data_IF_393559321385
#
_entry.id   IF_393559321385
#
_cell.length_a   1.000
_cell.length_b   1.000
_cell.length_c   1.000
_cell.angle_alpha   90.00
_cell.angle_beta   90.00
_cell.angle_gamma   90.00
#
_symmetry.space_group_name_H-M   'P 1'
#
loop_
_entity.id
_entity.type
_entity.pdbx_description
1 polymer ?
#
# COMPACT_ATOMS: atom_id res chain seq x y z
N UNK A 1 -34.45 28.13 35.87
CA UNK A 1 -32.80 28.04 35.46
C UNK A 1 -32.88 26.74 34.96
N UNK A 2 -32.64 26.91 33.09
CA UNK A 2 -32.40 25.85 32.50
C UNK A 2 -30.88 25.29 32.27
N UNK A 3 -30.23 24.50 32.79
CA UNK A 3 -28.98 23.39 32.53
C UNK A 3 -28.56 23.87 30.95
N UNK A 4 -27.94 24.48 31.18
CA UNK A 4 -27.11 24.71 29.70
C UNK A 4 -25.87 23.54 29.67
N UNK A 5 -26.66 22.62 28.76
CA UNK A 5 -25.94 21.65 28.43
C UNK A 5 -24.78 22.03 27.54
N UNK A 6 -23.36 21.85 27.82
CA UNK A 6 -22.47 22.26 27.28
C UNK A 6 -22.18 20.98 26.20
N UNK A 7 -22.12 21.19 25.22
CA UNK A 7 -21.94 20.45 23.93
C UNK A 7 -20.37 20.11 23.99
N UNK A 8 -20.05 18.95 24.63
CA UNK A 8 -18.68 18.33 24.68
C UNK A 8 -18.16 18.78 23.12
N UNK A 9 -16.82 19.38 22.92
CA UNK A 9 -16.67 19.28 21.54
C UNK A 9 -16.00 18.36 21.30
N UNK A 10 -16.49 17.72 20.06
CA UNK A 10 -16.09 16.41 19.66
C UNK A 10 -14.44 16.69 19.21
N UNK A 11 -13.70 16.49 20.10
CA UNK A 11 -12.53 15.27 19.43
C UNK A 11 -12.46 14.60 18.52
N UNK A 12 -11.52 15.25 17.46
CA UNK A 12 -11.60 14.34 16.04
C UNK A 12 -10.36 13.26 16.46
N UNK A 13 -10.49 12.11 17.26
CA UNK A 13 -9.46 11.44 17.47
C UNK A 13 -9.51 10.01 16.27
N UNK A 14 -8.21 9.87 15.84
CA UNK A 14 -8.24 8.77 15.08
C UNK A 14 -7.42 7.60 15.63
N UNK A 15 -7.89 6.48 15.94
CA UNK A 15 -7.40 5.21 16.63
C UNK A 15 -6.98 4.33 15.56
N UNK A 16 -6.00 3.26 15.99
CA UNK A 16 -5.36 2.07 15.13
C UNK A 16 -5.30 1.29 16.30
N UNK A 17 -5.98 -0.32 16.30
CA UNK A 17 -6.04 -1.41 16.82
C UNK A 17 -4.34 -1.61 16.51
N UNK A 18 -4.10 -2.21 17.70
CA UNK A 18 -2.53 -3.02 17.69
C UNK A 18 -2.38 -3.78 16.34
N UNK A 19 -3.35 -4.53 16.41
CA UNK A 19 -3.45 -5.63 15.34
C UNK A 19 -3.53 -4.82 14.21
N UNK A 20 -4.06 -3.89 13.59
CA UNK A 20 -3.96 -3.02 12.32
C UNK A 20 -2.66 -2.60 12.34
N UNK A 21 -2.50 -2.11 13.22
CA UNK A 21 -0.64 -1.54 13.16
C UNK A 21 0.51 -2.31 12.68
N UNK A 22 0.06 -3.62 13.56
CA UNK A 22 1.35 -4.86 13.44
C UNK A 22 1.29 -5.34 12.01
N UNK A 23 0.04 -5.83 11.63
CA UNK A 23 -0.52 -5.97 9.90
C UNK A 23 0.00 -4.77 8.77
N UNK A 24 -0.04 -3.57 9.27
CA UNK A 24 0.27 -2.75 8.50
C UNK A 24 1.80 -2.64 8.34
N UNK A 25 2.52 -2.50 9.33
CA UNK A 25 4.37 -2.25 9.50
C UNK A 25 4.82 -4.00 8.56
N UNK A 26 4.17 -4.88 9.12
CA UNK A 26 4.59 -6.58 8.52
C UNK A 26 4.49 -5.90 6.95
N UNK A 27 3.08 -5.85 6.26
CA UNK A 27 2.76 -5.33 4.84
C UNK A 27 4.04 -4.53 4.36
N UNK A 28 4.14 -3.13 5.33
CA UNK A 28 5.41 -1.97 4.41
C UNK A 28 6.67 -3.25 4.58
N UNK A 29 7.16 -3.43 5.48
CA UNK A 29 8.50 -4.46 5.38
C UNK A 29 8.53 -5.15 4.51
N UNK A 30 7.26 -6.31 4.16
CA UNK A 30 7.07 -7.26 3.36
C UNK A 30 7.64 -6.46 1.90
N UNK A 31 6.71 -5.39 1.64
CA UNK A 31 6.57 -4.72 0.46
C UNK A 31 7.91 -4.22 -0.22
N UNK A 32 8.47 -3.33 0.69
CA UNK A 32 10.19 -3.17 0.60
C UNK A 32 10.96 -4.11 0.23
N UNK A 33 10.77 -5.47 0.95
CA UNK A 33 11.86 -6.70 0.33
C UNK A 33 11.35 -7.44 -0.88
N UNK A 34 9.89 -7.10 -0.94
CA UNK A 34 9.41 -7.53 -2.20
C UNK A 34 10.23 -6.82 -3.89
N UNK A 35 10.00 -5.70 -3.87
CA UNK A 35 10.39 -4.61 -4.16
C UNK A 35 11.53 -4.36 -4.43
N UNK A 36 12.75 -4.28 -3.56
CA UNK A 36 13.93 -4.48 -3.44
C UNK A 36 14.31 -6.21 -4.14
N UNK A 37 14.02 -6.80 -3.92
CA UNK A 37 14.80 -8.14 -4.69
C UNK A 37 13.71 -8.55 -5.79
N UNK A 38 12.75 -8.00 -6.42
CA UNK A 38 12.49 -7.95 -7.53
C UNK A 38 12.97 -6.99 -8.78
N UNK A 39 13.57 -5.88 -8.22
CA UNK A 39 14.42 -5.42 -9.14
C UNK A 39 15.15 -5.97 -9.30
N UNK A 40 16.14 -6.89 -8.64
CA UNK A 40 17.44 -7.46 -8.42
C UNK A 40 16.78 -8.75 -9.48
N UNK A 41 15.81 -9.19 -9.39
CA UNK A 41 15.27 -10.25 -10.59
C UNK A 41 15.40 -9.73 -12.00
N UNK A 42 14.41 -8.47 -11.75
CA UNK A 42 14.31 -8.34 -13.25
C UNK A 42 15.60 -7.67 -13.81
N UNK A 43 16.89 -6.83 -13.27
CA UNK A 43 17.83 -6.79 -13.65
C UNK A 43 19.04 -8.09 -14.34
N UNK A 44 18.28 -9.21 -14.26
CA UNK A 44 18.85 -10.59 -14.35
C UNK A 44 18.28 -10.94 -15.76
N UNK A 45 17.04 -10.76 -16.07
CA UNK A 45 16.67 -11.13 -17.10
C UNK A 45 15.11 -9.91 -17.30
N UNK A 46 15.68 -8.65 -17.84
CA UNK A 46 14.86 -7.85 -18.63
C UNK A 46 13.91 -7.78 -19.57
N UNK A 47 12.57 -7.39 -19.16
CA UNK A 47 11.57 -6.84 -20.03
C UNK A 47 11.72 -5.91 -20.73
N UNK A 48 12.39 -4.54 -20.74
CA UNK A 48 13.12 -3.45 -21.34
C UNK A 48 14.39 -3.88 -21.05
N UNK A 49 14.95 -4.01 -22.68
CA UNK A 49 16.59 -4.31 -22.78
C UNK A 49 17.27 -3.43 -21.95
N UNK A 50 17.28 -2.10 -22.08
CA UNK A 50 17.58 -1.28 -22.34
C UNK A 50 17.73 -0.79 -20.46
N UNK A 51 16.44 -0.63 -19.80
CA UNK A 51 16.66 -0.44 -18.23
C UNK A 51 16.91 -1.66 -17.25
N UNK A 52 17.84 -0.97 -16.46
CA UNK A 52 18.32 -1.53 -15.24
C UNK A 52 17.87 -0.62 -14.16
N UNK A 53 17.45 -1.39 -12.97
CA UNK A 53 17.55 -0.28 -11.16
C UNK A 53 18.88 -0.21 -10.84
N UNK A 54 19.08 0.27 -10.61
CA UNK A 54 19.96 1.09 -9.96
C UNK A 54 20.72 -0.09 -8.45
N UNK A 55 21.94 -0.47 -8.32
CA UNK A 55 22.24 -1.75 -7.61
C UNK A 55 21.94 -1.31 -6.49
N UNK A 56 22.08 0.03 -5.39
CA UNK A 56 21.73 0.27 -4.25
C UNK A 56 20.39 0.17 -3.78
N UNK A 57 19.46 0.33 -4.65
CA UNK A 57 18.30 0.02 -4.29
C UNK A 57 17.43 -1.24 -4.85
N UNK A 58 18.11 -2.19 -4.80
CA UNK A 58 18.10 -3.37 -5.35
C UNK A 58 18.37 -4.52 -3.81
N UNK A 59 17.87 -5.74 -3.49
CA UNK A 59 18.07 -6.55 -2.79
C UNK A 59 18.54 -7.61 -3.39
N UNK A 60 19.61 -8.26 -2.71
CA UNK A 60 20.25 -9.62 -3.50
C UNK A 60 21.83 -9.24 -3.21
N UNK A 61 22.46 -8.25 -2.54
CA UNK A 61 23.67 -8.31 -2.37
C UNK A 61 24.90 -7.68 -3.59
N UNK A 62 25.36 -7.13 -3.02
CA UNK A 62 26.66 -6.62 -4.09
C UNK A 62 27.44 -7.79 -5.36
N UNK A 63 27.00 -7.67 -6.65
CA UNK A 63 27.44 -8.21 -7.47
C UNK A 63 28.64 -9.17 -7.52
N UNK A 64 30.20 -8.13 -7.47
CA UNK A 64 31.15 -8.61 -7.26
C UNK A 64 31.60 -9.87 -6.09
N UNK A 65 31.12 -9.28 -4.56
CA UNK A 65 31.13 -10.02 -3.95
C UNK A 65 29.72 -11.71 -3.74
N UNK A 66 28.39 -11.00 -4.58
CA UNK A 66 28.14 -12.47 -4.18
C UNK A 66 28.83 -13.32 -5.63
N UNK A 67 29.13 -12.52 -6.66
CA UNK A 67 30.13 -14.07 -7.52
C UNK A 67 30.78 -14.35 -6.86
N UNK A 68 31.81 -13.90 -6.32
CA UNK A 68 32.91 -14.88 -5.42
C UNK A 68 32.80 -15.45 -4.27
N UNK A 69 31.16 -15.13 -3.73
CA UNK A 69 31.06 -16.08 -2.55
C UNK A 69 30.10 -17.35 -3.41
N UNK A 70 29.30 -17.42 -4.10
CA UNK A 70 28.02 -18.24 -4.71
C UNK A 70 27.94 -18.63 -5.77
N UNK A 71 29.00 -17.71 -6.85
CA UNK A 71 28.98 -18.34 -8.35
C UNK A 71 27.87 -17.63 -9.08
N UNK A 72 27.23 -16.67 -8.42
CA UNK A 72 26.06 -16.22 -8.95
C UNK A 72 26.18 -14.65 -8.90
N UNK A 73 25.21 -13.69 -9.47
CA UNK A 73 25.75 -12.21 -9.32
C UNK A 73 24.94 -11.81 -8.60
N UNK A 74 24.14 -12.60 -7.39
CA UNK A 74 23.09 -12.16 -6.53
C UNK A 74 21.35 -12.71 -6.61
N UNK A 75 21.70 -13.23 -7.26
CA UNK A 75 19.73 -13.34 -7.96
C UNK A 75 19.41 -14.12 -7.30
N UNK A 76 20.39 -15.41 -6.85
CA UNK A 76 19.70 -16.73 -5.68
C UNK A 76 19.49 -16.07 -4.84
N UNK A 77 20.14 -15.09 -3.93
CA UNK A 77 19.86 -14.28 -2.76
C UNK A 77 18.66 -13.57 -2.82
N UNK A 78 18.27 -12.75 -3.78
CA UNK A 78 17.22 -11.65 -4.57
C UNK A 78 16.10 -13.30 -3.59
N UNK A 79 15.99 -13.90 -4.70
CA UNK A 79 15.13 -15.24 -5.08
C UNK A 79 14.63 -15.62 -3.48
N UNK A 80 15.60 -15.83 -2.39
CA UNK A 80 15.12 -16.10 -0.86
C UNK A 80 14.56 -14.95 -0.34
N UNK A 81 15.14 -14.15 -1.03
CA UNK A 81 14.59 -12.47 0.45
C UNK A 81 13.40 -12.11 -0.46
N UNK A 82 13.32 -12.46 -2.08
CA UNK A 82 11.78 -12.61 -2.62
C UNK A 82 10.44 -13.24 -1.84
N UNK A 83 11.23 -14.68 -1.85
CA UNK A 83 9.89 -15.44 -1.52
C UNK A 83 9.85 -15.03 0.07
N UNK A 84 10.85 -15.26 1.16
CA UNK A 84 10.57 -14.86 2.75
C UNK A 84 9.87 -13.72 2.47
N UNK A 85 9.99 -11.94 1.62
CA UNK A 85 8.85 -11.17 1.54
C UNK A 85 7.82 -11.68 1.39
N UNK A 86 7.21 -12.39 0.00
CA UNK A 86 6.28 -13.19 -0.97
C UNK A 86 5.43 -13.93 1.02
N UNK A 87 5.90 -14.51 1.70
CA UNK A 87 5.45 -15.31 2.28
C UNK A 87 5.21 -14.16 3.53
N UNK A 88 5.79 -13.12 4.03
CA UNK A 88 5.28 -11.97 5.25
C UNK A 88 4.14 -10.98 4.39
N UNK A 89 4.16 -10.99 2.98
CA UNK A 89 2.79 -10.42 2.54
C UNK A 89 1.78 -11.36 2.99
N UNK A 90 1.90 -12.23 2.39
CA UNK A 90 0.46 -12.95 2.28
C UNK A 90 -0.20 -13.74 3.72
N UNK A 91 0.82 -13.76 4.41
CA UNK A 91 0.11 -13.81 6.05
C UNK A 91 -0.38 -12.67 6.54
N UNK A 92 0.46 -11.54 6.26
CA UNK A 92 -0.21 -10.52 6.38
C UNK A 92 -1.54 -9.35 5.78
N UNK A 93 -1.05 -9.72 4.61
CA UNK A 93 -2.40 -9.54 3.70
C UNK A 93 -3.75 -10.41 4.09
N UNK A 94 -3.47 -11.77 3.98
CA UNK A 94 -4.66 -12.38 4.67
C UNK A 94 -5.26 -11.83 6.12
N UNK A 95 -4.26 -11.81 7.10
CA UNK A 95 -4.59 -11.20 8.06
C UNK A 95 -5.70 -9.59 8.29
N UNK A 96 -5.56 -9.04 7.45
CA UNK A 96 -6.07 -8.01 7.27
C UNK A 96 -6.76 -8.37 6.07
N UNK A 97 -7.21 -8.88 5.49
CA UNK A 97 -8.75 -9.36 4.65
C UNK A 97 -9.36 -9.80 5.50
N UNK A 98 -9.06 -11.07 6.51
CA UNK A 98 -9.86 -11.37 7.60
C UNK A 98 -10.51 -10.69 8.31
N UNK A 99 -9.85 -9.95 9.04
CA UNK A 99 -9.95 -8.74 9.99
C UNK A 99 -11.36 -8.06 8.87
N UNK A 100 -10.68 -7.49 8.10
CA UNK A 100 -11.72 -6.65 7.26
C UNK A 100 -12.91 -7.29 6.79
N UNK A 101 -13.20 -8.49 7.25
CA UNK A 101 -14.67 -9.21 6.79
C UNK A 101 -15.27 -9.22 8.19
N UNK A 102 -14.50 -9.49 9.39
CA UNK A 102 -14.85 -9.75 10.41
C UNK A 102 -15.84 -8.67 11.02
N UNK A 103 -15.29 -7.45 11.43
CA UNK A 103 -15.17 -6.24 11.66
C UNK A 103 -16.20 -5.33 10.85
N UNK A 104 -16.93 -6.14 9.32
CA UNK A 104 -17.47 -5.39 8.85
C UNK A 104 -17.15 -4.18 8.42
N UNK A 105 -15.79 -3.94 8.29
CA UNK A 105 -14.88 -2.26 7.84
C UNK A 105 -15.21 -2.36 6.21
N UNK A 106 -14.66 -3.31 5.47
CA UNK A 106 -15.05 -3.42 4.05
C UNK A 106 -16.81 -3.06 3.79
N UNK A 107 -17.96 -3.36 4.22
CA UNK A 107 -19.07 -2.65 4.10
C UNK A 107 -19.33 -1.54 4.03
N UNK A 108 -18.70 -1.04 5.88
CA UNK A 108 -19.05 0.42 6.65
C UNK A 108 -18.06 1.48 5.79
N UNK A 109 -17.14 1.26 5.39
CA UNK A 109 -15.88 2.32 5.29
C UNK A 109 -15.46 2.37 3.74
N UNK A 110 -16.11 1.04 2.63
CA UNK A 110 -15.96 0.90 1.77
C UNK A 110 -17.18 1.13 0.41
N UNK A 111 -18.42 1.14 1.08
CA UNK A 111 -19.30 1.15 0.20
C UNK A 111 -20.35 2.32 0.27
N UNK A 112 -21.38 2.73 -0.33
CA UNK A 112 -21.38 2.90 -2.27
C UNK A 112 -20.38 3.85 -2.68
N UNK A 113 -19.63 3.12 -3.69
CA UNK A 113 -18.78 3.73 -4.90
C UNK A 113 -19.25 3.92 -5.77
N UNK A 114 -19.87 5.26 -5.69
CA UNK A 114 -20.90 6.50 -6.55
C UNK A 114 -19.51 6.91 -7.51
N UNK A 115 -19.65 6.21 -9.43
CA UNK A 115 -18.84 6.44 -10.72
C UNK A 115 -19.06 7.87 -10.51
N UNK A 116 -19.90 8.88 -10.30
CA UNK A 116 -19.32 10.19 -10.48
C UNK A 116 -19.42 10.96 -9.59
N UNK A 117 -19.02 10.70 -8.61
CA UNK A 117 -18.40 11.09 -7.44
C UNK A 117 -16.78 10.41 -7.49
N UNK A 118 -16.49 9.35 -8.22
CA UNK A 118 -14.80 9.10 -8.56
C UNK A 118 -14.37 9.87 -9.30
N UNK A 119 -15.48 10.50 -10.69
CA UNK A 119 -14.71 11.11 -11.83
C UNK A 119 -14.67 12.93 -11.10
N UNK A 120 -15.60 13.30 -10.23
CA UNK A 120 -15.69 14.66 -9.64
C UNK A 120 -14.46 14.56 -9.10
N UNK A 121 -14.12 13.63 -7.73
CA UNK A 121 -13.01 13.43 -6.85
C UNK A 121 -11.28 13.44 -7.60
N UNK A 122 -11.42 12.52 -8.54
CA UNK A 122 -10.48 12.23 -9.75
C UNK A 122 -10.03 13.64 -10.25
N UNK A 123 -10.87 14.52 -10.63
CA UNK A 123 -10.94 15.89 -11.34
C UNK A 123 -10.30 16.86 -10.32
N UNK A 124 -10.80 16.66 -9.36
CA UNK A 124 -10.48 17.42 -7.87
C UNK A 124 -9.08 17.40 -7.32
N UNK A 125 -8.58 16.01 -7.79
CA UNK A 125 -7.47 15.45 -6.91
C UNK A 125 -6.58 15.80 -7.54
N UNK A 126 -6.57 15.49 -9.36
CA UNK A 126 -5.37 16.34 -10.12
C UNK A 126 -5.39 17.60 -10.38
N UNK A 127 -6.28 18.24 -9.71
CA UNK A 127 -6.05 19.97 -10.20
C UNK A 127 -6.03 19.91 -8.54
N UNK A 128 -5.40 19.62 -7.92
CA UNK A 128 -4.62 19.79 -6.05
C UNK A 128 -6.01 20.54 -5.15
N UNK A 129 -7.33 20.48 -5.36
CA UNK A 129 -8.15 21.47 -5.14
C UNK A 129 -8.86 20.17 -3.85
N UNK A 130 -8.49 19.14 -3.64
CA UNK A 130 -9.18 18.08 -2.53
C UNK A 130 -8.99 18.92 -1.03
N UNK A 131 -10.62 19.11 -0.48
CA UNK A 131 -10.76 19.40 0.94
C UNK A 131 -10.83 18.00 1.68
N UNK A 132 -9.64 17.92 2.28
CA UNK A 132 -9.56 17.28 3.34
C UNK A 132 -10.06 17.11 5.19
N UNK A 133 -11.03 16.10 4.96
CA UNK A 133 -11.70 16.47 6.47
C UNK A 133 -11.31 15.10 7.30
N UNK A 134 -9.99 15.23 8.46
CA UNK A 134 -9.82 13.89 8.99
C UNK A 134 -10.97 13.31 9.20
N UNK A 135 -11.17 11.69 9.15
CA UNK A 135 -11.87 10.70 9.16
C UNK A 135 -12.84 10.24 7.93
N UNK A 136 -13.03 11.58 6.86
CA UNK A 136 -13.74 10.97 5.19
C UNK A 136 -12.76 10.68 4.56
N UNK A 137 -13.20 9.58 4.04
CA UNK A 137 -11.95 8.70 2.81
C UNK A 137 -12.31 9.90 1.50
N UNK A 138 -12.31 10.07 0.71
CA UNK A 138 -12.75 10.25 -0.70
C UNK A 138 -12.90 9.26 -1.91
N UNK A 139 -13.40 9.49 -2.49
CA UNK A 139 -13.57 7.82 -3.75
C UNK A 139 -12.81 7.71 -4.31
N UNK A 140 -11.37 8.93 -4.54
CA UNK A 140 -10.67 8.87 -4.93
C UNK A 140 -9.68 7.80 -4.14
N UNK A 141 -9.61 8.37 -2.99
CA UNK A 141 -8.43 7.13 -1.70
C UNK A 141 -9.26 6.17 -1.96
N UNK A 142 -10.67 5.89 -1.68
CA UNK A 142 -11.17 4.80 -1.72
C UNK A 142 -10.98 3.58 -2.82
N UNK A 143 -11.03 4.08 -4.26
CA UNK A 143 -11.06 3.29 -5.55
C UNK A 143 -9.18 3.06 -5.07
N UNK A 144 -8.51 3.88 -4.51
CA UNK A 144 -7.05 3.70 -4.83
C UNK A 144 -6.82 2.67 -3.59
N UNK A 145 -7.54 2.38 -2.77
CA UNK A 145 -7.78 1.45 -1.68
C UNK A 145 -7.50 -0.16 -2.16
N UNK A 146 -8.98 -0.09 -3.25
CA UNK A 146 -9.24 -0.83 -3.74
C UNK A 146 -8.70 -1.47 -4.78
N UNK A 147 -8.06 -0.55 -5.45
CA UNK A 147 -7.11 -1.00 -6.09
C UNK A 147 -5.37 -1.55 -6.15
N UNK A 148 -4.90 -1.11 -4.73
CA UNK A 148 -3.90 -1.55 -4.15
C UNK A 148 -4.26 -3.12 -3.66
N UNK A 149 -5.66 -3.85 -3.17
CA UNK A 149 -5.81 -4.37 -2.79
C UNK A 149 -5.68 -5.58 -3.87
N UNK A 150 -6.34 -5.54 -5.17
CA UNK A 150 -6.23 -6.40 -5.90
C UNK A 150 -5.27 -6.29 -6.84
N UNK A 151 -4.11 -5.30 -7.19
CA UNK A 151 -2.67 -5.21 -7.46
C UNK A 151 -1.97 -6.24 -6.50
N UNK A 152 -2.03 -6.18 -5.56
CA UNK A 152 -1.63 -7.05 -4.22
C UNK A 152 -1.72 -8.74 -4.93
N UNK A 153 -3.21 -8.89 -5.46
CA UNK A 153 -3.69 -10.26 -5.02
C UNK A 153 -3.21 -10.48 -6.67
N UNK A 154 -3.33 -10.21 -7.95
CA UNK A 154 -2.80 -10.55 -8.97
C UNK A 154 -1.39 -10.32 -8.62
N UNK A 155 -0.64 -9.81 -7.70
CA UNK A 155 1.08 -10.12 -7.90
C UNK A 155 1.19 -11.21 -7.52
N UNK A 156 0.12 -12.35 -6.31
CA UNK A 156 0.09 -12.93 -6.27
C UNK A 156 -0.04 -14.37 -7.25
N UNK A 157 -1.13 -14.01 -8.18
CA UNK A 157 -1.69 -14.42 -9.38
C UNK A 157 -0.31 -15.35 -9.95
N UNK A 158 0.47 -13.70 -10.73
CA UNK A 158 1.08 -13.71 -11.57
C UNK A 158 2.62 -14.14 -11.25
N UNK A 159 2.68 -13.91 -9.48
CA UNK A 159 3.78 -14.43 -9.28
C UNK A 159 3.98 -15.95 -9.20
N UNK A 160 2.81 -16.47 -8.79
CA UNK A 160 2.77 -18.17 -8.98
C UNK A 160 2.93 -18.48 -10.37
N UNK A 161 2.14 -18.14 -11.33
CA UNK A 161 2.11 -18.34 -12.84
C UNK A 161 3.67 -18.29 -13.14
N UNK A 162 4.55 -17.45 -13.04
CA UNK A 162 5.99 -17.01 -13.04
C UNK A 162 6.81 -18.18 -12.29
N UNK A 163 6.58 -18.35 -11.14
CA UNK A 163 7.50 -18.97 -10.40
C UNK A 163 7.43 -20.81 -11.15
N UNK A 164 5.83 -21.55 -11.11
CA UNK A 164 5.69 -22.21 -11.40
C UNK A 164 4.80 -22.92 -12.60
N UNK A 165 5.74 -22.58 -13.81
CA UNK A 165 4.57 -21.90 -15.30
C UNK A 165 4.27 -23.45 -15.98
N UNK A 166 5.17 -24.62 -15.35
CA UNK A 166 4.34 -26.28 -16.12
C UNK A 166 3.77 -26.80 -15.27
N UNK A 167 3.59 -26.62 -13.69
CA UNK A 167 2.84 -27.09 -12.74
C UNK A 167 1.59 -26.36 -13.23
N UNK A 168 1.15 -24.89 -12.90
CA UNK A 168 0.52 -23.90 -12.57
C UNK A 168 0.24 -23.59 -14.80
N UNK A 169 0.30 -24.50 -15.85
CA UNK A 169 0.55 -24.17 -16.72
C UNK A 169 -1.33 -23.86 -17.26
N UNK A 170 -2.07 -23.92 -16.55
CA UNK A 170 -3.30 -23.77 -16.99
C UNK A 170 -3.46 -21.82 -16.59
N UNK A 171 -3.14 -21.45 -15.16
CA UNK A 171 -2.78 -20.05 -14.32
C UNK A 171 -1.77 -19.66 -15.35
N UNK A 172 -0.91 -19.78 -16.27
CA UNK A 172 -0.02 -19.34 -16.88
C UNK A 172 -0.82 -18.81 -18.68
N UNK A 173 -1.21 -19.94 -18.90
CA UNK A 173 -2.49 -19.32 -20.16
C UNK A 173 -3.28 -18.42 -20.17
N UNK A 174 -3.75 -18.62 -18.64
CA UNK A 174 -5.08 -17.35 -18.40
C UNK A 174 -4.36 -15.91 -18.72
N UNK A 175 -2.98 -15.98 -18.28
CA UNK A 175 -2.40 -14.92 -18.05
C UNK A 175 -1.50 -14.44 -19.65
N UNK A 176 -2.01 -15.55 -20.53
CA UNK A 176 -1.47 -15.27 -21.86
C UNK A 176 -0.11 -15.74 -22.28
N UNK A 177 0.44 -16.89 -21.13
CA UNK A 177 1.61 -16.95 -21.49
C UNK A 177 2.70 -16.35 -20.17
N UNK A 178 3.55 -17.46 -20.16
CA UNK A 178 5.36 -17.15 -19.39
C UNK A 178 5.22 -15.47 -19.40
N UNK A 179 5.60 -14.96 -20.77
CA UNK A 179 6.19 -13.77 -21.08
C UNK A 179 5.02 -12.52 -20.59
N UNK A 180 3.74 -12.83 -20.59
CA UNK A 180 2.57 -11.86 -20.44
C UNK A 180 2.58 -11.60 -19.66
N UNK A 181 2.72 -12.93 -18.87
CA UNK A 181 2.91 -13.15 -16.72
C UNK A 181 4.01 -11.94 -16.33
N UNK A 182 4.98 -12.48 -17.19
CA UNK A 182 5.94 -11.59 -16.11
C UNK A 182 5.55 -10.13 -16.63
N UNK A 183 5.28 -9.59 -17.36
CA UNK A 183 4.73 -8.01 -17.68
C UNK A 183 3.95 -7.36 -16.97
N UNK A 184 2.44 -8.58 -16.89
CA UNK A 184 1.57 -8.42 -15.90
C UNK A 184 2.36 -7.99 -14.41
N UNK A 185 2.85 -9.07 -14.13
CA UNK A 185 3.86 -9.01 -12.56
C UNK A 185 4.14 -7.38 -12.36
N UNK A 186 4.93 -7.03 -13.28
CA UNK A 186 5.63 -5.84 -13.24
C UNK A 186 4.92 -4.98 -13.37
N UNK A 187 3.52 -4.55 -14.24
CA UNK A 187 2.46 -3.30 -14.02
C UNK A 187 2.20 -3.41 -12.72
N UNK A 188 1.62 -4.51 -11.98
CA UNK A 188 1.09 -4.12 -10.99
C UNK A 188 2.38 -4.01 -9.56
N UNK A 189 3.56 -4.56 -9.76
CA UNK A 189 4.73 -4.16 -9.14
C UNK A 189 4.78 -2.49 -9.69
N UNK A 190 4.89 -1.69 -10.47
CA UNK A 190 4.92 -0.78 -10.84
C UNK A 190 3.38 0.04 -10.25
N UNK A 191 2.45 -0.09 -10.24
CA UNK A 191 1.30 0.50 -9.32
C UNK A 191 1.44 0.73 -8.27
N UNK A 192 1.75 -0.45 -8.04
CA UNK A 192 2.02 -0.67 -6.12
C UNK A 192 2.98 0.60 -5.98
N UNK A 193 4.40 0.76 -6.42
CA UNK A 193 5.40 1.45 -6.31
C UNK A 193 4.80 2.52 -6.20
N UNK A 194 3.81 3.28 -7.65
CA UNK A 194 3.26 4.59 -7.56
C UNK A 194 2.04 4.55 -6.63
N UNK A 195 1.50 3.50 -5.71
CA UNK A 195 0.79 3.99 -5.01
C UNK A 195 1.68 4.11 -3.40
N UNK A 196 2.40 3.71 -3.20
CA UNK A 196 3.61 3.65 -2.20
C UNK A 196 3.51 5.14 -2.33
N UNK A 197 4.26 5.50 -3.19
CA UNK A 197 4.89 7.23 -3.47
C UNK A 197 3.59 8.34 -3.24
N UNK A 198 2.82 8.08 -3.90
CA UNK A 198 1.68 9.18 -3.17
C UNK A 198 1.21 9.10 -1.73
N UNK A 199 1.25 7.52 -1.51
CA UNK A 199 0.65 7.46 0.01
C UNK A 199 1.20 7.94 1.28
N UNK A 200 2.96 7.76 0.70
CA UNK A 200 3.89 8.27 1.44
C UNK A 200 3.92 10.03 1.22
N UNK A 201 3.57 10.44 0.52
CA UNK A 201 4.10 11.92 0.64
C UNK A 201 2.52 12.42 1.06
N UNK A 202 1.19 11.82 0.90
CA UNK A 202 0.56 12.46 1.83
C UNK A 202 0.46 11.89 3.24
N UNK A 203 0.97 10.89 3.70
CA UNK A 203 1.45 11.15 5.08
C UNK A 203 2.39 11.58 5.18
N UNK A 204 3.46 12.45 4.72
CA UNK A 204 4.71 13.45 5.04
C UNK A 204 3.83 14.60 5.12
N UNK A 205 2.90 14.97 4.56
CA UNK A 205 2.29 16.04 4.06
C UNK A 205 1.15 16.04 5.23
N UNK A 206 0.92 15.48 5.91
CA UNK A 206 -0.07 15.04 7.01
C UNK A 206 0.76 14.43 7.92
N UNK A 207 1.90 14.65 9.20
CA UNK A 207 2.75 13.89 9.71
C UNK A 207 2.04 12.89 10.56
N UNK A 208 0.68 13.82 11.66
CA UNK A 208 -0.71 13.50 12.65
C UNK A 208 -0.88 12.08 12.23
N UNK A 209 -1.06 11.68 11.01
CA UNK A 209 -1.94 10.00 11.07
C UNK A 209 -0.37 9.25 10.43
N UNK A 210 0.70 9.74 10.61
CA UNK A 210 1.56 8.60 11.27
C UNK A 210 2.23 8.31 12.50
N UNK A 211 1.56 9.40 13.05
CA UNK A 211 1.78 9.14 14.76
C UNK A 211 0.49 8.43 15.23
N UNK A 212 -0.51 8.75 14.87
CA UNK A 212 -1.69 7.43 15.18
C UNK A 212 -1.33 6.44 14.42
N UNK A 213 -1.01 6.34 13.33
CA UNK A 213 0.00 4.87 12.99
C UNK A 213 1.23 4.02 14.15
N UNK A 214 1.91 5.02 14.49
CA UNK A 214 3.20 4.51 14.92
C UNK A 214 2.59 4.29 16.63
N UNK A 215 1.65 5.17 16.86
CA UNK A 215 1.26 5.28 18.87
C UNK A 215 0.04 5.26 18.57
N UNK A 216 -0.88 4.70 17.75
CA UNK A 216 -2.04 4.18 18.00
C UNK A 216 -3.23 5.11 18.21
N UNK A 217 -2.93 6.48 18.57
CA UNK A 217 -3.61 7.79 18.34
C UNK A 217 -3.08 9.06 18.01
N UNK A 218 -3.88 10.08 17.60
CA UNK A 218 -3.77 10.96 17.54
C UNK A 218 -5.07 12.01 17.70
N UNK A 219 -4.53 13.55 17.94
CA UNK A 219 -5.87 14.29 18.56
C UNK A 219 -5.69 16.03 17.80
N UNK A 220 -6.55 16.25 17.09
CA UNK A 220 -6.58 17.81 16.97
C UNK A 220 -6.59 18.23 18.32
N UNK A 221 -5.82 19.47 18.21
CA UNK A 221 -6.06 21.03 19.78
C UNK A 221 -7.23 21.29 19.06
N UNK A 222 -7.66 21.69 20.59
CA UNK A 222 -9.10 22.47 20.63
C UNK A 222 -9.22 23.29 19.55
N UNK A 223 -10.01 23.28 18.66
CA UNK A 223 -10.42 25.18 18.28
C UNK A 223 -11.24 25.82 19.34
N UNK A 224 -10.60 25.95 20.33
CA UNK A 224 -11.91 27.11 21.18
C UNK A 224 -12.24 28.22 20.62
N UNK A 225 -13.60 27.92 19.58
CA UNK A 225 -14.37 29.47 19.40
C UNK A 225 -14.28 30.32 20.05
N UNK A 226 -13.28 31.26 19.66
CA UNK A 226 -13.25 32.46 20.22
C UNK A 226 -14.61 32.94 20.50
N UNK A 227 -15.02 33.38 21.94
CA UNK A 227 -16.13 33.69 22.47
C UNK A 227 -16.37 35.26 21.76
N UNK A 228 -17.81 35.63 20.99
CA UNK A 228 -17.36 37.30 20.47
C UNK A 228 -17.47 37.87 21.88
N UNK A 229 -16.22 38.71 21.39
CA UNK A 229 -15.81 39.97 22.61
C UNK A 229 -17.31 40.43 22.89
N UNK A 230 -17.88 40.49 24.43
CA UNK A 230 -19.15 41.58 24.56
C UNK A 230 -18.21 42.66 25.13
N UNK A 231 -18.17 43.22 23.83
CA UNK A 231 -17.76 44.75 24.07
C UNK A 231 -18.54 45.96 23.88
N UNK A 232 -19.23 46.25 25.11
CA UNK A 232 -19.37 47.56 25.08
C UNK A 232 -20.71 48.67 24.36
#
# INVERSE_FOLDING_TARGET
MKRAKISAATHDIQEHKLLVRIAHWCQALAIIIMVGSGWRIYNSDQIFGYYRFPQWATLGGDPPISKIAHMDPGVANALNWHFTGMWLLLVSYMLFIAHGFVSGHFRRDFLPLHPRGLMRDAVAALSFKLSHRLGEYNHVQRAAYWGVLLAVLMMFATGLAIWKPVQLSWLTALFGGYPTARVLHFIFMSGICLFIVVHVTLVALVPKTLVAMVLGRAADPIHTAEAPHAGE
#
